data_IF_649101957619
#
_entry.id   IF_649101957619
#
_cell.length_a   1.000
_cell.length_b   1.000
_cell.length_c   1.000
_cell.angle_alpha   90.00
_cell.angle_beta   90.00
_cell.angle_gamma   90.00
#
_symmetry.space_group_name_H-M   'P 1'
#
loop_
_entity.id
_entity.type
_entity.pdbx_description
1 polymer ?
#
# COMPACT_ATOMS: atom_id res chain seq x y z
N UNK A 1 -18.97 -43.34 -2.16
CA UNK A 1 -19.32 -42.31 -1.19
C UNK A 1 -17.63 -41.22 -1.54
N UNK A 2 -16.76 -41.89 -1.26
CA UNK A 2 -15.45 -40.90 -1.03
C UNK A 2 -15.11 -40.36 -2.53
N UNK A 3 -15.30 -41.36 -3.64
CA UNK A 3 -14.87 -40.75 -4.82
C UNK A 3 -16.06 -39.81 -5.37
N UNK A 4 -17.17 -39.68 -4.96
CA UNK A 4 -18.40 -38.88 -5.24
C UNK A 4 -17.77 -37.52 -4.66
N UNK A 5 -17.81 -37.54 -3.56
CA UNK A 5 -17.08 -36.07 -2.64
C UNK A 5 -16.09 -35.32 -3.29
N UNK A 6 -15.37 -36.13 -3.76
CA UNK A 6 -13.63 -35.34 -4.68
C UNK A 6 -14.35 -34.92 -5.84
N UNK A 7 -15.34 -35.54 -6.79
CA UNK A 7 -15.89 -34.97 -8.01
C UNK A 7 -16.50 -33.92 -7.65
N UNK A 8 -17.03 -34.09 -6.49
CA UNK A 8 -17.87 -32.77 -5.88
C UNK A 8 -17.35 -31.37 -5.75
N UNK A 9 -16.21 -31.72 -4.65
CA UNK A 9 -15.29 -30.75 -4.53
C UNK A 9 -14.27 -30.27 -6.07
N UNK A 10 -14.53 -30.81 -6.91
CA UNK A 10 -13.46 -30.39 -8.14
C UNK A 10 -14.24 -29.72 -8.86
N UNK A 11 -15.68 -30.20 -8.81
CA UNK A 11 -16.90 -29.13 -9.89
C UNK A 11 -16.83 -28.03 -9.41
N UNK A 12 -16.83 -27.81 -7.55
CA UNK A 12 -17.70 -26.65 -7.04
C UNK A 12 -16.27 -25.84 -7.21
N UNK A 13 -14.80 -25.94 -7.72
CA UNK A 13 -13.61 -25.47 -7.38
C UNK A 13 -13.87 -25.11 -8.90
N UNK A 14 -13.86 -25.79 -10.22
CA UNK A 14 -14.00 -25.45 -11.44
C UNK A 14 -15.40 -24.70 -11.61
N UNK A 15 -16.63 -24.26 -10.99
CA UNK A 15 -17.44 -23.26 -10.89
C UNK A 15 -16.99 -22.23 -10.29
N UNK A 16 -16.06 -22.44 -9.15
CA UNK A 16 -15.87 -20.86 -9.08
C UNK A 16 -14.39 -20.30 -9.46
N UNK A 17 -13.81 -20.78 -10.34
CA UNK A 17 -12.66 -20.48 -10.99
C UNK A 17 -13.36 -19.86 -12.10
N UNK A 18 -14.55 -20.68 -12.53
CA UNK A 18 -15.54 -19.69 -14.11
C UNK A 18 -16.20 -18.39 -13.40
N UNK A 19 -16.86 -18.70 -12.64
CA UNK A 19 -17.46 -17.04 -11.62
C UNK A 19 -16.22 -15.91 -11.12
N UNK A 20 -15.11 -16.28 -10.84
CA UNK A 20 -13.49 -15.65 -10.58
C UNK A 20 -13.69 -15.17 -12.25
N UNK A 21 -13.46 -15.58 -13.08
CA UNK A 21 -12.96 -15.33 -14.43
C UNK A 21 -14.04 -14.53 -15.12
N UNK A 22 -15.23 -14.49 -15.12
CA UNK A 22 -16.31 -13.68 -15.47
C UNK A 22 -16.18 -12.26 -14.30
N UNK A 23 -15.58 -12.45 -13.04
CA UNK A 23 -15.77 -10.54 -12.48
C UNK A 23 -14.08 -10.39 -12.69
N UNK A 24 -13.37 -10.67 -13.24
CA UNK A 24 -12.12 -9.91 -13.59
C UNK A 24 -12.05 -8.80 -15.03
N UNK A 25 -11.61 -7.90 -14.27
CA UNK A 25 -11.62 -6.79 -15.13
C UNK A 25 -10.57 -6.22 -15.26
N UNK A 26 -9.89 -5.39 -16.30
CA UNK A 26 -8.66 -4.77 -16.86
C UNK A 26 -8.38 -3.39 -15.97
N UNK A 27 -7.49 -3.57 -15.03
CA UNK A 27 -7.42 -2.54 -14.24
C UNK A 27 -7.46 -1.00 -14.68
N UNK A 28 -6.92 -0.90 -15.86
CA UNK A 28 -7.55 0.32 -16.73
C UNK A 28 -8.79 0.97 -17.01
N UNK A 29 -9.54 -0.28 -16.67
CA UNK A 29 -10.98 0.64 -16.75
C UNK A 29 -11.81 1.16 -15.18
N UNK A 30 -10.98 0.46 -14.50
CA UNK A 30 -11.43 1.15 -12.69
C UNK A 30 -11.05 2.46 -12.72
N UNK A 31 -12.01 3.20 -11.50
CA UNK A 31 -11.74 4.89 -11.34
C UNK A 31 -11.16 4.80 -10.31
N UNK A 32 -10.48 6.28 -9.90
CA UNK A 32 -10.29 6.54 -8.65
C UNK A 32 -11.28 5.70 -7.61
N UNK A 33 -11.60 5.59 -6.20
CA UNK A 33 -11.82 5.12 -5.38
C UNK A 33 -12.64 3.76 -5.75
N UNK A 34 -12.63 3.06 -7.04
CA UNK A 34 -12.77 1.60 -7.23
C UNK A 34 -11.76 0.49 -6.36
N UNK A 35 -12.58 -0.25 -5.97
CA UNK A 35 -11.77 -1.60 -5.15
C UNK A 35 -11.51 -2.48 -5.67
N UNK A 36 -11.00 -3.22 -5.53
CA UNK A 36 -10.67 -4.67 -6.70
C UNK A 36 -9.90 -5.82 -5.25
N UNK A 37 -10.24 -7.02 -5.50
CA UNK A 37 -9.87 -7.74 -4.63
C UNK A 37 -8.33 -8.58 -5.03
N UNK A 38 -7.60 -9.41 -3.98
CA UNK A 38 -6.78 -10.04 -4.62
C UNK A 38 -6.43 -10.98 -3.52
N UNK A 39 -5.41 -12.19 -3.51
CA UNK A 39 -5.22 -13.21 -2.28
C UNK A 39 -4.84 -12.39 -1.50
N UNK A 40 -3.85 -11.61 -1.76
CA UNK A 40 -3.50 -10.75 -0.23
C UNK A 40 -4.02 -9.83 0.18
N UNK A 41 -5.44 -9.35 -0.09
CA UNK A 41 -6.64 -8.42 0.40
C UNK A 41 -7.19 -7.35 -0.60
N UNK A 42 -7.39 -6.66 -0.37
CA UNK A 42 -8.38 -5.48 -1.39
C UNK A 42 -7.49 -4.32 -1.15
N UNK A 43 -7.92 -3.73 -2.70
CA UNK A 43 -6.48 -2.79 -2.79
C UNK A 43 -7.77 -1.76 -3.14
N UNK A 44 -7.12 -0.26 -3.13
CA UNK A 44 -8.54 0.69 -3.77
C UNK A 44 -7.49 1.65 -5.03
N UNK A 45 -7.98 1.81 -5.96
CA UNK A 45 -7.78 2.62 -7.11
C UNK A 45 -7.22 4.27 -6.34
N UNK A 46 -6.13 4.46 -7.18
CA UNK A 46 -5.95 6.25 -6.34
C UNK A 46 -5.80 7.34 -7.52
N UNK A 47 -5.46 6.75 -8.57
CA UNK A 47 -5.31 7.62 -9.71
C UNK A 47 -5.24 6.26 -11.10
N UNK A 48 -5.57 6.99 -11.88
CA UNK A 48 -5.44 6.31 -13.34
C UNK A 48 -4.22 6.87 -14.25
N UNK A 49 -3.24 6.72 -14.32
CA UNK A 49 -2.06 7.11 -15.65
C UNK A 49 -2.03 6.60 -16.81
N UNK A 50 -1.58 7.02 -17.85
CA UNK A 50 -1.11 6.14 -18.66
C UNK A 50 -0.37 5.10 -18.44
N UNK A 51 -1.03 4.01 -19.49
CA UNK A 51 -0.51 2.59 -18.92
C UNK A 51 -0.42 1.83 -17.34
N UNK A 52 -0.71 2.88 -16.59
CA UNK A 52 -0.54 2.47 -14.84
C UNK A 52 -0.92 2.96 -14.25
N UNK A 53 -1.42 2.02 -13.15
CA UNK A 53 -2.10 2.64 -11.99
C UNK A 53 -1.91 2.58 -10.78
N UNK A 54 -2.02 3.84 -10.09
CA UNK A 54 -1.38 3.87 -8.56
C UNK A 54 -2.66 3.05 -7.40
N UNK A 55 -2.27 2.42 -6.59
CA UNK A 55 -3.42 1.43 -5.97
C UNK A 55 -2.75 1.63 -4.37
N UNK A 56 -3.38 1.82 -3.26
CA UNK A 56 -3.27 1.25 -2.27
C UNK A 56 -4.16 -0.11 -1.34
N UNK A 57 -3.69 -0.49 -0.26
CA UNK A 57 -4.26 -1.56 0.18
C UNK A 57 -5.27 -1.04 0.85
N UNK A 58 -6.80 -1.59 0.87
CA UNK A 58 -7.76 -1.30 1.48
C UNK A 58 -7.85 -0.73 2.77
N UNK A 59 -6.95 -1.92 3.65
CA UNK A 59 -6.83 -2.18 5.21
C UNK A 59 -5.82 -1.98 5.57
N UNK A 60 -5.11 -2.01 6.42
CA UNK A 60 -3.81 -2.30 6.92
C UNK A 60 -3.18 -3.60 6.63
N UNK A 61 -2.05 -3.99 6.23
CA UNK A 61 -0.95 -5.15 5.71
C UNK A 61 -0.69 -5.63 6.88
N UNK A 62 -0.18 -4.81 7.70
CA UNK A 62 1.01 -5.23 8.78
C UNK A 62 0.27 -4.49 10.01
N UNK A 63 0.24 -4.81 11.05
CA UNK A 63 -0.08 -4.07 12.33
C UNK A 63 1.11 -4.10 13.29
N UNK A 64 1.04 -2.83 13.93
CA UNK A 64 2.78 -3.20 15.44
C UNK A 64 3.89 -2.89 14.57
N UNK A 65 3.94 -2.44 13.64
CA UNK A 65 5.57 -1.73 12.79
C UNK A 65 5.92 -0.29 13.41
N UNK A 66 7.06 -0.62 13.82
CA UNK A 66 7.98 0.18 13.91
C UNK A 66 8.27 0.64 12.80
N UNK A 67 8.67 2.10 12.58
CA UNK A 67 9.01 2.92 11.23
C UNK A 67 10.83 2.56 11.47
N UNK A 68 11.40 2.91 12.73
CA UNK A 68 13.00 2.54 12.81
C UNK A 68 13.17 2.76 14.15
N UNK A 69 14.32 2.57 14.86
CA UNK A 69 14.35 1.85 16.16
C UNK A 69 14.92 3.88 16.57
N UNK A 70 15.41 4.45 15.60
CA UNK A 70 16.41 5.97 15.75
C UNK A 70 16.29 6.61 14.86
N UNK A 71 15.94 6.32 13.69
CA UNK A 71 15.93 7.55 12.31
C UNK A 71 14.85 7.68 11.72
N UNK A 72 14.63 8.91 11.46
CA UNK A 72 13.39 9.12 10.30
C UNK A 72 13.51 9.46 9.06
N UNK A 73 14.96 8.38 8.70
CA UNK A 73 15.16 8.81 6.90
C UNK A 73 14.57 7.48 6.53
N UNK A 74 13.52 7.46 5.41
CA UNK A 74 12.70 6.27 5.18
C UNK A 74 13.40 5.55 4.42
N UNK A 75 14.73 6.29 4.23
CA UNK A 75 16.14 5.27 3.04
C UNK A 75 16.26 4.04 3.63
N UNK A 76 17.04 4.66 4.99
CA UNK A 76 17.69 3.75 6.07
C UNK A 76 17.07 2.79 7.02
N UNK A 77 15.41 3.20 7.39
CA UNK A 77 14.54 2.65 8.01
C UNK A 77 14.04 1.25 8.32
N UNK A 78 14.05 0.37 9.07
CA UNK A 78 13.10 -0.72 9.52
C UNK A 78 12.06 -0.99 7.74
N UNK A 79 11.08 0.37 8.34
CA UNK A 79 9.83 0.25 7.70
C UNK A 79 10.41 -0.13 6.16
N UNK A 80 10.90 0.56 5.57
CA UNK A 80 11.72 0.66 3.78
C UNK A 80 12.22 -1.02 3.46
N UNK A 81 12.96 -1.49 4.71
CA UNK A 81 13.34 -3.17 4.82
C UNK A 81 12.26 -4.03 4.41
N UNK A 82 11.45 -3.88 5.48
CA UNK A 82 10.29 -4.59 5.72
C UNK A 82 9.36 -4.75 3.86
N UNK A 83 9.34 -3.04 3.57
CA UNK A 83 8.44 -2.98 2.19
C UNK A 83 9.36 -3.65 1.18
N UNK A 84 10.67 -3.81 0.99
CA UNK A 84 10.98 -4.16 -0.05
C UNK A 84 11.52 -5.51 0.23
N UNK A 85 11.09 -6.22 1.34
CA UNK A 85 11.29 -7.75 1.39
C UNK A 85 10.31 -8.49 1.71
N UNK A 86 9.64 -8.35 2.80
CA UNK A 86 8.79 -9.38 3.08
C UNK A 86 6.76 -8.75 2.45
N UNK A 87 7.04 -7.24 2.47
CA UNK A 87 6.08 -7.19 1.71
C UNK A 87 5.78 -6.74 -0.18
N UNK A 88 6.91 -7.00 -0.38
CA UNK A 88 6.95 -6.78 -1.64
C UNK A 88 7.02 -8.30 -2.25
N UNK A 89 7.85 -9.23 -1.04
CA UNK A 89 7.30 -10.63 -2.25
C UNK A 89 5.84 -10.80 -2.04
N UNK A 90 5.36 -10.45 -1.33
CA UNK A 90 3.50 -10.98 -1.12
C UNK A 90 2.79 -10.18 -2.40
N UNK A 91 3.54 -8.65 -2.43
CA UNK A 91 2.54 -8.37 -3.36
C UNK A 91 3.12 -9.09 -5.24
N UNK A 92 4.48 -9.29 -4.87
CA UNK A 92 5.14 -10.01 -6.39
C UNK A 92 4.17 -11.79 -6.86
N UNK A 93 4.06 -12.33 -5.49
CA UNK A 93 3.13 -13.63 -5.63
C UNK A 93 2.14 -13.23 -6.58
N UNK A 94 1.17 -12.05 -6.07
CA UNK A 94 -0.25 -11.36 -6.85
C UNK A 94 -0.25 -10.99 -8.05
N UNK A 95 0.43 -9.88 -7.76
CA UNK A 95 0.92 -9.02 -9.54
C UNK A 95 2.01 -9.49 -10.21
N UNK A 96 3.31 -10.44 -9.43
CA UNK A 96 4.41 -10.63 -10.88
C UNK A 96 4.84 -9.26 -10.73
N UNK A 97 6.21 -9.71 -10.59
CA UNK A 97 7.61 -8.90 -10.78
C UNK A 97 7.34 -7.75 -11.62
N UNK A 98 6.99 -7.89 -12.67
CA UNK A 98 6.94 -7.00 -14.27
C UNK A 98 6.29 -6.03 -14.19
N UNK A 99 4.61 -6.39 -13.19
CA UNK A 99 3.86 -5.88 -13.45
C UNK A 99 3.66 -4.85 -12.15
N UNK A 100 4.79 -4.75 -11.06
CA UNK A 100 4.99 -3.46 -10.38
C UNK A 100 6.04 -2.98 -10.71
N UNK A 101 5.47 -1.34 -10.84
CA UNK A 101 6.16 -0.50 -11.64
C UNK A 101 7.14 0.76 -10.46
N UNK A 102 8.25 0.42 -10.54
CA UNK A 102 8.99 1.05 -10.06
C UNK A 102 9.32 2.60 -9.99
N UNK A 103 9.16 3.10 -8.66
CA UNK A 103 8.75 4.18 -9.08
C UNK A 103 9.74 5.52 -7.71
N UNK A 104 9.97 6.51 -8.22
CA UNK A 104 10.65 7.59 -7.59
C UNK A 104 9.84 8.47 -6.22
N UNK A 105 10.11 8.69 -5.21
CA UNK A 105 9.26 9.15 -3.85
C UNK A 105 10.21 10.53 -3.58
N UNK A 106 9.57 11.46 -3.33
CA UNK A 106 9.84 12.50 -2.81
C UNK A 106 10.16 12.30 -1.20
N UNK A 107 11.45 12.51 -0.40
CA UNK A 107 11.50 12.46 1.10
C UNK A 107 11.39 13.38 1.65
N UNK A 108 11.03 14.88 0.70
CA UNK A 108 11.02 16.16 1.24
C UNK A 108 9.76 16.27 2.86
N UNK A 109 10.48 16.69 3.86
CA UNK A 109 10.00 16.11 5.42
C UNK A 109 8.54 17.40 4.77
N UNK A 110 7.67 16.70 5.99
CA UNK A 110 6.09 17.65 6.20
C UNK A 110 6.50 18.99 6.01
N UNK A 111 7.36 19.38 6.52
CA UNK A 111 7.92 21.59 6.83
C UNK A 111 8.66 21.80 5.61
N UNK A 112 9.14 20.95 4.87
CA UNK A 112 9.19 21.49 3.18
C UNK A 112 11.42 20.91 3.08
N UNK A 113 12.03 20.44 4.66
CA UNK A 113 13.22 20.32 4.57
C UNK A 113 13.49 19.28 3.07
N UNK A 114 14.72 19.54 2.62
CA UNK A 114 14.75 18.29 1.20
C UNK A 114 16.22 17.43 1.58
N UNK A 115 16.48 17.07 2.65
CA UNK A 115 17.53 16.20 3.59
C UNK A 115 17.37 15.04 3.09
N UNK A 116 16.12 14.62 2.70
CA UNK A 116 16.24 13.09 2.51
C UNK A 116 16.37 12.54 1.22
N UNK A 117 16.33 13.77 0.42
CA UNK A 117 16.02 13.80 -1.54
C UNK A 117 14.95 12.89 -1.65
N UNK A 118 15.25 12.04 -2.80
CA UNK A 118 14.63 10.80 -3.14
C UNK A 118 14.56 9.48 -2.83
N UNK A 119 13.81 8.40 -3.05
CA UNK A 119 14.09 7.01 -3.10
C UNK A 119 13.01 6.15 -4.11
N UNK A 120 14.04 5.03 -4.55
CA UNK A 120 13.31 4.55 -5.57
C UNK A 120 12.58 3.06 -5.19
N UNK A 121 11.62 2.89 -5.16
CA UNK A 121 10.82 1.70 -4.91
C UNK A 121 9.83 1.19 -5.14
N UNK A 122 9.53 0.04 -5.41
CA UNK A 122 8.32 -0.88 -6.12
C UNK A 122 7.40 -0.46 -5.16
N UNK A 123 7.34 -0.69 -3.82
CA UNK A 123 6.45 -0.78 -2.97
C UNK A 123 6.85 0.03 -1.21
N UNK A 124 5.70 1.11 -0.83
CA UNK A 124 5.88 1.95 0.39
C UNK A 124 4.89 1.89 0.64
N UNK A 125 5.08 2.85 1.71
CA UNK A 125 3.71 3.80 2.69
C UNK A 125 3.78 4.87 1.57
N UNK A 126 2.89 6.09 1.83
CA UNK A 126 2.26 7.17 1.10
C UNK A 126 3.15 8.21 1.93
N UNK A 127 3.83 8.67 0.56
CA UNK A 127 4.40 10.42 0.85
C UNK A 127 3.32 11.07 1.53
N UNK A 128 3.76 12.14 2.56
CA UNK A 128 2.79 13.00 2.60
C UNK A 128 1.52 13.99 1.80
N UNK A 129 2.37 14.28 0.83
CA UNK A 129 1.89 15.18 -0.30
C UNK A 129 0.80 14.20 -1.20
N UNK A 130 1.34 12.86 -1.08
CA UNK A 130 0.43 11.41 -1.40
C UNK A 130 -0.80 11.74 -0.61
N UNK A 131 -1.04 11.67 1.05
CA UNK A 131 -1.66 11.85 1.64
C UNK A 131 -2.77 13.04 1.20
N UNK A 132 -2.44 14.28 1.45
CA UNK A 132 -2.87 15.55 1.32
C UNK A 132 -3.49 15.21 -0.24
N UNK A 133 -2.93 15.02 -1.42
CA UNK A 133 -3.67 14.38 -3.08
C UNK A 133 -5.03 13.25 -2.79
N UNK A 134 -4.97 12.42 -1.96
CA UNK A 134 -5.82 11.32 -1.78
C UNK A 134 -6.23 11.30 -0.86
N UNK A 135 -6.35 12.48 0.31
CA UNK A 135 -7.00 12.30 1.25
C UNK A 135 -8.75 11.61 1.58
N UNK A 136 -9.46 12.18 0.28
CA UNK A 136 -11.08 12.07 0.13
C UNK A 136 -11.29 10.31 -0.21
N UNK A 137 -10.15 9.75 -0.50
CA UNK A 137 -10.32 7.85 -0.79
C UNK A 137 -9.64 7.42 0.38
N UNK A 138 -8.54 8.16 1.50
CA UNK A 138 -7.90 7.45 1.91
C UNK A 138 -8.51 7.15 3.50
N UNK A 139 -9.86 8.54 3.97
CA UNK A 139 -10.19 8.53 4.94
C UNK A 139 -11.16 6.94 4.87
N UNK A 140 -11.07 6.02 5.95
CA UNK A 140 -11.46 4.95 6.25
C UNK A 140 -11.69 5.17 7.71
N UNK A 141 -12.56 5.01 8.66
CA UNK A 141 -13.61 5.24 9.75
C UNK A 141 -13.59 3.38 10.93
N UNK A 142 -12.92 2.56 9.78
CA UNK A 142 -12.95 1.18 10.02
C UNK A 142 -11.60 0.85 10.09
N UNK A 143 -10.58 1.46 9.55
CA UNK A 143 -9.14 1.33 10.29
C UNK A 143 -8.83 1.32 11.15
N UNK A 144 -8.11 0.15 12.14
CA UNK A 144 -8.32 -0.42 13.71
C UNK A 144 -7.23 0.75 14.17
N UNK A 145 -6.27 1.00 13.20
CA UNK A 145 -4.96 2.10 14.14
C UNK A 145 -4.77 3.16 13.07
N UNK A 146 -4.02 3.77 13.59
CA UNK A 146 -2.87 4.86 12.56
C UNK A 146 -2.05 4.01 11.56
N UNK A 147 -1.48 4.95 10.86
CA UNK A 147 -0.49 4.28 9.62
C UNK A 147 0.55 4.85 9.27
N UNK A 148 1.70 4.41 8.98
CA UNK A 148 2.96 5.03 8.45
C UNK A 148 2.78 5.68 7.10
N UNK A 149 3.35 7.15 7.14
CA UNK A 149 4.13 7.27 5.91
C UNK A 149 5.37 7.16 5.78
N UNK A 150 6.05 7.50 4.47
CA UNK A 150 7.51 7.56 4.64
C UNK A 150 8.10 8.63 4.19
N UNK A 151 7.21 9.54 5.04
CA UNK A 151 7.11 11.19 4.98
C UNK A 151 7.76 11.38 6.99
N UNK A 152 9.19 12.10 7.03
CA UNK A 152 9.74 12.49 8.03
C UNK A 152 8.80 14.11 8.39
N UNK A 153 8.30 14.13 9.50
CA UNK A 153 8.23 15.50 9.93
C UNK A 153 9.04 16.89 10.03
N UNK A 154 10.22 16.57 10.48
CA UNK A 154 11.44 17.83 9.62
C UNK A 154 12.50 17.29 9.80
N UNK A 155 13.37 17.51 10.27
CA UNK A 155 14.91 17.05 10.23
C UNK A 155 15.43 17.52 12.25
N UNK A 156 16.37 16.83 12.11
CA UNK A 156 17.54 16.82 13.17
C UNK A 156 17.76 18.44 13.66
N UNK A 157 18.43 18.87 12.73
CA UNK A 157 18.72 20.44 13.08
C UNK A 157 17.31 21.51 13.57
N UNK A 158 16.53 21.04 13.46
CA UNK A 158 15.10 21.60 13.82
C UNK A 158 14.62 21.13 15.20
N UNK A 159 15.04 20.22 15.39
CA UNK A 159 14.46 19.47 16.78
C UNK A 159 13.69 18.21 16.86
N UNK A 160 14.01 17.48 15.29
CA UNK A 160 12.34 16.90 15.19
C UNK A 160 12.93 15.87 14.21
N UNK A 161 14.65 14.97 15.15
CA UNK A 161 14.94 14.07 14.63
C UNK A 161 14.44 12.49 14.63
N UNK A 162 13.35 12.26 15.56
CA UNK A 162 12.41 11.46 15.27
C UNK A 162 11.27 11.36 14.95
N UNK A 163 10.53 12.34 14.69
CA UNK A 163 9.31 12.50 14.67
C UNK A 163 9.11 12.39 13.16
N UNK A 164 8.34 11.25 12.42
CA UNK A 164 7.55 10.57 11.29
C UNK A 164 5.98 11.05 11.35
N UNK A 165 5.65 11.38 10.37
CA UNK A 165 3.67 11.54 9.79
C UNK A 165 3.40 10.24 9.75
N UNK A 166 2.15 10.60 10.48
CA UNK A 166 1.43 9.05 10.45
C UNK A 166 0.21 9.76 10.16
N UNK A 167 -0.70 9.12 9.94
CA UNK A 167 -2.46 8.70 9.33
C UNK A 167 -3.02 7.98 9.80
N UNK A 168 -4.40 8.79 10.63
CA UNK A 168 -5.06 8.46 11.32
C UNK A 168 -6.65 7.76 10.41
N UNK A 169 -7.39 6.82 10.68
CA UNK A 169 -8.50 6.27 10.23
C UNK A 169 -9.20 7.29 9.44
N UNK A 170 -9.48 8.18 10.39
CA UNK A 170 -10.68 9.57 9.96
C UNK A 170 -9.50 10.29 8.79
N UNK A 171 -8.57 9.75 8.53
CA UNK A 171 -7.91 10.93 7.44
C UNK A 171 -6.93 12.08 8.08
N UNK A 172 -7.08 12.38 9.55
CA UNK A 172 -6.10 12.87 10.22
C UNK A 172 -4.98 12.80 10.15
N UNK A 173 -4.29 13.98 10.35
CA UNK A 173 -2.40 13.70 10.56
C UNK A 173 -2.07 14.03 11.68
N UNK A 174 -0.79 13.24 11.85
CA UNK A 174 0.08 13.77 13.26
C UNK A 174 1.10 13.38 12.96
N UNK A 175 2.19 13.54 13.97
CA UNK A 175 3.67 12.93 14.27
C UNK A 175 3.60 11.58 15.37
N UNK A 176 4.47 11.34 15.38
CA UNK A 176 4.83 10.37 16.49
C UNK A 176 6.48 9.99 16.34
N UNK A 177 6.97 9.53 17.17
CA UNK A 177 8.26 8.86 17.14
C UNK A 177 8.53 7.73 16.49
N UNK A 178 9.47 7.67 15.81
CA UNK A 178 9.71 6.41 15.15
C UNK A 178 9.62 5.17 15.62
N UNK A 179 10.10 4.97 17.12
CA UNK A 179 10.12 3.93 17.09
C UNK A 179 8.51 3.55 18.05
N UNK A 180 8.16 4.33 17.60
CA UNK A 180 6.12 3.81 17.78
C UNK A 180 6.07 2.46 16.97
N UNK A 181 4.65 2.02 17.78
CA UNK A 181 4.23 1.09 16.35
C UNK A 181 2.69 1.52 15.83
N UNK A 182 2.86 1.16 14.70
CA UNK A 182 1.40 1.53 13.97
C UNK A 182 1.80 1.13 12.50
N UNK A 183 0.11 0.67 12.05
CA UNK A 183 -0.15 -0.24 10.86
C UNK A 183 0.98 0.40 9.35
N UNK A 184 0.91 -0.44 8.53
CA UNK A 184 1.39 -0.19 7.51
C UNK A 184 0.30 -0.55 6.51
N UNK A 185 0.12 0.35 5.27
CA UNK A 185 -0.58 0.74 4.51
C UNK A 185 -0.07 0.75 2.83
N UNK A 186 0.64 0.13 2.50
CA UNK A 186 1.03 -0.40 0.91
C UNK A 186 0.75 0.34 -0.03
N UNK A 187 1.33 1.21 -0.57
CA UNK A 187 1.42 1.50 -1.93
C UNK A 187 1.67 1.16 -3.02
N UNK A 188 1.75 1.05 -4.07
CA UNK A 188 2.42 0.86 -5.36
C UNK A 188 1.57 1.12 -6.64
N UNK A 189 1.96 1.00 -7.90
CA UNK A 189 2.05 1.54 -9.07
C UNK A 189 2.23 0.37 -9.62
N UNK A 190 1.16 0.33 -10.34
CA UNK A 190 0.79 -1.42 -11.31
C UNK A 190 1.04 -0.37 -12.94
N UNK A 191 0.92 -1.78 -13.47
CA UNK A 191 0.73 -1.76 -15.01
C UNK A 191 -0.91 -2.05 -15.56
N UNK A 192 -1.47 -0.88 -16.08
CA UNK A 192 -2.81 -1.29 -16.29
C UNK A 192 -3.58 -2.02 -17.11
N UNK A 193 -2.42 -3.05 -17.41
CA UNK A 193 -3.29 -3.75 -18.67
C UNK A 193 -3.51 -4.90 -17.80
N UNK A 194 -3.43 -5.48 -16.57
CA UNK A 194 -3.48 -6.68 -15.78
C UNK A 194 -4.90 -6.54 -15.57
N UNK A 195 -5.14 -8.18 -15.38
CA UNK A 195 -6.89 -8.59 -15.01
C UNK A 195 -7.00 -8.67 -13.48
N UNK A 196 -7.69 -8.10 -12.91
CA UNK A 196 -8.45 -8.08 -11.51
C UNK A 196 -9.54 -8.16 -11.39
N UNK A 197 -9.77 -9.00 -9.92
CA UNK A 197 -10.84 -9.09 -9.52
C UNK A 197 -11.81 -7.87 -9.29
N UNK A 198 -13.05 -7.36 -9.46
CA UNK A 198 -13.24 -6.49 -9.36
C UNK A 198 -14.19 -6.42 -7.59
N UNK A 199 -13.96 -5.64 -6.89
CA UNK A 199 -14.45 -5.34 -5.51
C UNK A 199 -16.01 -5.00 -5.77
N UNK A 200 -16.39 -4.87 -4.32
CA UNK A 200 -18.02 -4.67 -4.07
C UNK A 200 -18.00 -3.85 -3.88
#
# INVERSE_FOLDING_TARGET
>A
MKQMLEKAKELVKMLQAAVDEEQQVQLSTLKPRDKFTTDIGEFIVLEQLEGQTKVITAKLFKENVRFDDSSTDYKKSELKKLCDTEILQEFEKVFETDNIVEHAADLTTLDGQKAFGTVVCKVRPLTFDEVRKYTEILSDKELPDWYWTCTAWSTKERGWEYSVAVVGPSGNVSDDVCGSQYGVRPFCILKSNIFVSKGE
#
